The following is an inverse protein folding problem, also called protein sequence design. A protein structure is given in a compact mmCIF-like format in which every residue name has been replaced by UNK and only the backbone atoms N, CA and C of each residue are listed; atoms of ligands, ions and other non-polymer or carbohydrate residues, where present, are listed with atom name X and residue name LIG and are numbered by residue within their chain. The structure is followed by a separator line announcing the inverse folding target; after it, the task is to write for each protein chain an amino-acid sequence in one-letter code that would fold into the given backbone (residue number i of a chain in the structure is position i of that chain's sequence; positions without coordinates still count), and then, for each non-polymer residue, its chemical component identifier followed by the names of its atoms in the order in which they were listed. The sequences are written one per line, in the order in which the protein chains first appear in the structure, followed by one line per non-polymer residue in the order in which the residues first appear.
data_IF_611231346361
#
_entry.id   IF_611231346361
#
_cell.length_a   1.000
_cell.length_b   1.000
_cell.length_c   1.000
_cell.angle_alpha   90.00
_cell.angle_beta   90.00
_cell.angle_gamma   90.00
#
_symmetry.space_group_name_H-M   'P 1'
#
loop_
_entity.id
_entity.type
_entity.pdbx_description
1 polymer ?
#
# COMPACT_ATOMS: atom_id res chain seq x y z
N UNK A 1 9.51 7.44 -16.94
CA UNK A 1 8.79 5.60 -16.23
C UNK A 1 9.88 5.31 -15.50
N UNK A 2 11.39 4.71 -16.02
CA UNK A 2 11.92 4.20 -15.05
C UNK A 2 12.53 4.28 -14.10
N UNK A 3 12.38 6.02 -13.71
CA UNK A 3 12.54 6.71 -12.61
C UNK A 3 11.32 6.42 -11.67
N UNK A 4 10.22 6.71 -12.45
CA UNK A 4 8.85 6.52 -11.23
C UNK A 4 8.56 4.41 -11.03
N UNK A 5 9.19 3.61 -11.63
CA UNK A 5 9.20 2.65 -11.09
C UNK A 5 10.05 2.53 -9.93
N UNK A 6 11.40 3.04 -10.44
CA UNK A 6 12.21 2.91 -8.53
C UNK A 6 11.84 3.63 -7.52
N UNK A 7 10.82 4.66 -7.57
CA UNK A 7 10.53 5.15 -6.44
C UNK A 7 9.75 4.76 -6.52
N UNK A 8 8.88 3.37 -7.02
CA UNK A 8 7.45 3.15 -6.67
C UNK A 8 7.80 1.86 -5.63
N UNK A 9 8.75 1.02 -6.56
CA UNK A 9 9.41 -0.13 -5.96
C UNK A 9 10.01 0.22 -4.65
N UNK A 10 10.64 0.89 -4.56
CA UNK A 10 11.61 1.81 -3.26
C UNK A 10 10.31 1.63 -2.03
N UNK A 11 9.28 2.19 -2.28
CA UNK A 11 7.72 1.89 -1.41
C UNK A 11 7.82 0.74 -0.77
N UNK A 12 7.75 -0.41 -2.10
CA UNK A 12 7.16 -1.29 -1.93
C UNK A 12 8.19 -1.81 -0.94
N UNK A 13 9.14 -1.91 -1.72
CA UNK A 13 10.65 -2.46 -0.59
C UNK A 13 10.84 -1.90 1.01
N UNK A 14 10.39 -1.39 1.01
CA UNK A 14 10.15 -0.53 2.39
C UNK A 14 8.85 -0.80 3.37
N UNK A 15 8.13 -1.54 2.53
CA UNK A 15 6.91 -2.19 3.22
C UNK A 15 6.90 -3.16 4.39
N UNK A 16 6.59 -3.43 5.49
CA UNK A 16 6.22 -3.74 6.53
C UNK A 16 6.22 -5.52 6.21
N UNK A 17 5.32 -5.89 5.65
CA UNK A 17 5.26 -7.45 5.02
C UNK A 17 6.62 -7.89 4.15
N UNK A 18 7.31 -6.70 3.78
CA UNK A 18 8.52 -7.17 2.79
C UNK A 18 9.65 -7.27 3.71
N UNK A 19 9.54 -6.26 4.65
CA UNK A 19 10.79 -5.90 5.45
C UNK A 19 10.68 -7.28 6.93
N UNK A 20 9.78 -6.77 7.47
CA UNK A 20 9.78 -7.53 8.72
C UNK A 20 8.86 -9.45 8.44
N UNK A 21 8.05 -9.36 7.64
CA UNK A 21 7.15 -10.69 7.49
C UNK A 21 8.30 -11.11 5.75
N UNK A 22 9.03 -10.88 5.77
CA UNK A 22 9.74 -11.53 4.03
C UNK A 22 9.55 -13.64 4.26
N UNK A 23 9.95 -13.81 5.48
CA UNK A 23 9.71 -15.64 5.30
C UNK A 23 7.83 -15.91 4.91
N UNK A 24 6.96 -15.40 5.64
CA UNK A 24 5.47 -15.56 5.29
C UNK A 24 5.19 -14.56 3.71
N UNK A 25 5.84 -13.82 2.83
CA UNK A 25 5.70 -13.58 1.91
C UNK A 25 6.53 -14.28 0.72
N UNK A 26 7.42 -15.32 1.39
CA UNK A 26 8.09 -16.03 0.53
C UNK A 26 6.77 -17.31 0.60
N UNK A 27 6.55 -17.84 1.76
CA UNK A 27 5.71 -19.25 1.74
C UNK A 27 4.17 -18.48 0.79
N UNK A 28 3.60 -17.53 0.68
CA UNK A 28 2.30 -17.30 0.06
C UNK A 28 2.90 -17.52 -1.74
N UNK A 29 4.27 -16.60 -1.68
CA UNK A 29 4.39 -16.79 -3.52
C UNK A 29 4.74 -18.30 -3.66
N UNK A 30 5.25 -19.26 -2.88
CA UNK A 30 5.64 -20.13 -3.43
C UNK A 30 4.38 -21.14 -3.23
N UNK A 31 3.41 -20.82 -2.87
CA UNK A 31 2.13 -21.31 -2.39
C UNK A 31 1.91 -22.87 -1.61
N UNK A 32 3.14 -22.41 -0.47
CA UNK A 32 3.14 -23.42 0.77
C UNK A 32 1.49 -23.66 1.83
N UNK A 33 1.49 -24.45 1.64
CA UNK A 33 0.97 -25.07 2.92
C UNK A 33 0.76 -26.61 3.97
N UNK A 34 0.08 -26.74 4.85
CA UNK A 34 0.38 -28.02 5.39
C UNK A 34 -0.94 -28.76 5.41
N UNK A 35 -0.73 -29.88 5.12
CA UNK A 35 -2.13 -30.97 5.19
C UNK A 35 -1.79 -31.83 6.55
N UNK A 36 -2.50 -31.14 7.62
CA UNK A 36 -2.92 -32.47 8.60
C UNK A 36 -3.52 -33.73 8.26
N UNK A 37 -3.23 -34.75 8.43
CA UNK A 37 -3.93 -36.08 8.29
C UNK A 37 -4.06 -36.95 9.43
N UNK A 38 -5.60 -37.16 9.94
CA UNK A 38 -5.44 -37.59 11.07
C UNK A 38 -5.85 -39.08 10.84
N UNK A 39 -5.54 -39.96 10.91
CA UNK A 39 -6.06 -41.71 10.87
C UNK A 39 -6.74 -41.89 12.24
N UNK A 40 -8.22 -42.97 12.35
CA UNK A 40 -7.86 -43.06 13.78
C UNK A 40 -8.24 -44.80 13.10
N UNK A 41 -6.70 -45.60 14.08
CA UNK A 41 -6.75 -46.76 13.98
C UNK A 41 -7.32 -47.50 14.57
N UNK A 42 -8.62 -47.03 15.07
CA UNK A 42 -9.84 -48.52 15.83
C UNK A 42 -10.60 -47.95 14.22
N UNK A 43 -10.86 -47.40 13.81
CA UNK A 43 -12.11 -47.39 12.69
C UNK A 43 -11.94 -47.46 11.36
N UNK A 44 -10.81 -46.67 11.51
CA UNK A 44 -9.74 -46.80 9.90
C UNK A 44 -10.39 -45.30 9.52
N UNK A 45 -11.26 -44.40 9.99
CA UNK A 45 -11.72 -43.33 9.55
C UNK A 45 -10.86 -41.86 9.90
N UNK A 46 -10.60 -41.22 8.54
CA UNK A 46 -9.39 -40.01 8.32
C UNK A 46 -10.50 -38.64 7.94
N UNK A 47 -9.07 -37.90 8.20
CA UNK A 47 -9.62 -36.37 8.61
C UNK A 47 -8.55 -35.55 7.65
N UNK A 48 -8.80 -34.85 7.58
CA UNK A 48 -7.94 -33.52 6.66
C UNK A 48 -8.24 -32.34 6.97
N UNK A 49 -6.65 -31.57 7.69
CA UNK A 49 -6.97 -30.37 8.30
C UNK A 49 -5.86 -29.54 7.13
N UNK A 50 -6.41 -28.28 6.50
CA UNK A 50 -5.17 -27.83 6.09
C UNK A 50 -5.30 -26.43 6.62
N UNK A 51 -3.84 -26.03 6.46
CA UNK A 51 -3.86 -24.66 7.87
C UNK A 51 -2.54 -24.70 6.44
N UNK A 52 -3.08 -22.59 6.46
CA UNK A 52 -2.17 -21.42 5.77
C UNK A 52 -2.51 -20.45 6.65
N UNK A 53 -1.25 -19.59 6.59
CA UNK A 53 -0.91 -18.54 7.21
C UNK A 53 -1.32 -17.20 6.17
N UNK A 54 -1.81 -16.19 6.78
CA UNK A 54 -2.05 -15.32 5.86
C UNK A 54 -1.81 -13.91 7.01
N UNK A 55 -1.18 -12.55 5.91
CA UNK A 55 -1.01 -11.36 7.23
C UNK A 55 -2.26 -11.04 7.43
N UNK A 56 -2.05 -9.89 7.83
CA UNK A 56 -3.07 -8.40 8.51
C UNK A 56 -3.96 -7.85 7.26
N UNK A 57 -4.88 -7.93 7.16
CA UNK A 57 -5.91 -7.55 5.47
C UNK A 57 -5.15 -5.99 5.37
N UNK A 58 -5.31 -5.01 6.52
CA UNK A 58 -4.89 -3.62 6.16
C UNK A 58 -3.79 -3.98 5.43
N UNK A 59 -2.09 -4.54 6.18
CA UNK A 59 -1.17 -4.58 5.76
C UNK A 59 -1.27 -5.10 4.42
N UNK A 60 -1.52 -6.05 3.94
CA UNK A 60 -1.80 -6.40 2.34
C UNK A 60 -2.79 -5.41 1.43
N UNK A 61 -3.47 -4.39 2.19
CA UNK A 61 -4.21 -3.33 1.28
C UNK A 61 -3.32 -2.52 0.99
N UNK A 62 -2.43 -2.19 2.08
CA UNK A 62 -1.81 -0.80 1.94
C UNK A 62 -0.60 -1.73 1.39
N UNK A 63 0.21 -2.59 1.01
CA UNK A 63 0.91 -3.38 0.48
C UNK A 63 0.70 -3.40 -1.23
N UNK A 64 -1.25 -3.69 -1.58
CA UNK A 64 -1.68 -4.00 -2.80
C UNK A 64 -1.85 -2.59 -3.36
N UNK A 65 -2.09 -1.61 -2.73
CA UNK A 65 -2.03 0.01 -2.95
C UNK A 65 -0.94 -0.16 -3.71
N UNK A 66 0.37 -0.23 -3.01
CA UNK A 66 2.15 0.66 -3.23
C UNK A 66 2.39 -0.44 -5.22
N UNK A 67 1.63 -1.57 -5.03
CA UNK A 67 2.02 -2.76 -6.42
C UNK A 67 0.72 -2.08 -7.52
N UNK A 68 -0.66 -1.42 -6.87
CA UNK A 68 -1.25 -1.20 -8.31
C UNK A 68 -0.62 -0.58 -9.49
N UNK A 69 -0.14 0.51 -9.04
CA UNK A 69 0.22 1.51 -10.08
C UNK A 69 1.23 0.61 -11.06
N UNK A 70 1.83 -0.95 -10.71
CA UNK A 70 2.68 -1.70 -11.70
C UNK A 70 2.33 -2.59 -12.62
N UNK A 71 0.91 -2.51 -12.47
CA UNK A 71 0.56 -3.94 -13.21
C UNK A 71 -0.93 -2.97 -13.66
N UNK A 72 -1.46 -2.08 -13.80
CA UNK A 72 -2.73 -1.63 -14.26
C UNK A 72 -1.62 -0.72 -15.68
N UNK A 73 -2.44 -1.43 -16.70
CA UNK A 73 -2.01 -0.34 -17.96
C UNK A 73 -2.38 1.09 -18.18
N UNK A 74 -3.54 1.91 -17.06
CA UNK A 74 -3.71 3.36 -17.27
C UNK A 74 -2.79 3.62 -16.79
N UNK A 75 -1.61 3.39 -15.81
CA UNK A 75 -0.78 3.86 -15.08
C UNK A 75 0.41 4.38 -16.16
N UNK A 76 1.13 5.29 -15.68
CA UNK A 76 2.38 6.11 -16.65
C UNK A 76 3.83 5.07 -16.23
N UNK A 77 3.63 4.05 -14.67
CA UNK A 77 4.53 3.28 -14.30
C UNK A 77 4.17 1.61 -14.61
N UNK A 78 3.16 1.16 -15.21
CA UNK A 78 2.38 -0.41 -15.75
C UNK A 78 3.99 -0.97 -16.46
N UNK A 79 4.29 -1.96 -15.62
CA UNK A 79 5.38 -3.14 -16.09
C UNK A 79 6.01 -3.03 -17.51
N UNK A 80 5.04 -2.97 -18.30
CA UNK A 80 5.56 -3.27 -20.20
C UNK A 80 5.72 -1.64 -20.58
N UNK A 81 5.34 -0.68 -19.78
CA UNK A 81 6.13 0.77 -20.56
C UNK A 81 7.28 1.17 -19.65
N UNK A 82 7.57 0.15 -18.21
CA UNK A 82 8.81 0.59 -18.09
C UNK A 82 9.85 -0.70 -19.10
N UNK A 83 9.41 -1.82 -19.02
CA UNK A 83 10.07 -2.69 -20.25
C UNK A 83 10.33 -1.81 -21.78
N UNK A 84 9.58 -1.62 -21.91
CA UNK A 84 9.21 -0.85 -23.44
C UNK A 84 10.23 0.68 -23.06
N UNK A 85 10.46 1.45 -22.18
CA UNK A 85 11.02 2.46 -21.92
C UNK A 85 12.79 1.92 -21.52
N UNK A 86 12.90 0.94 -21.59
CA UNK A 86 14.02 0.31 -21.35
C UNK A 86 14.80 0.16 -22.60
N UNK A 87 14.00 -0.84 -22.61
CA UNK A 87 14.48 -0.66 -24.77
C UNK A 87 14.68 -0.28 -25.02
N UNK A 88 13.90 1.25 -25.32
CA UNK A 88 13.97 2.71 -25.76
C UNK A 88 15.33 3.52 -25.72
N UNK A 89 15.77 3.48 -24.12
CA UNK A 89 17.06 3.88 -23.17
C UNK A 89 18.63 3.28 -23.98
N UNK A 90 18.21 1.91 -23.56
CA UNK A 90 19.81 0.93 -23.92
C UNK A 90 19.58 0.66 -25.38
N UNK A 91 18.64 0.73 -26.23
CA UNK A 91 18.72 -0.42 -27.26
C UNK A 91 18.49 -1.75 -27.34
N UNK A 92 18.22 -2.14 -27.96
CA UNK A 92 17.42 -3.96 -28.14
C UNK A 92 18.39 -4.74 -28.15
N UNK A 93 19.72 -4.49 -29.09
CA UNK A 93 20.34 -5.42 -28.63
C UNK A 93 21.62 -5.45 -27.59
N UNK A 94 21.76 -4.25 -27.30
CA UNK A 94 22.74 -4.24 -26.20
C UNK A 94 21.69 -4.48 -24.87
N UNK A 95 20.77 -4.59 -24.42
CA UNK A 95 19.63 -4.83 -23.75
C UNK A 95 19.57 -6.18 -23.53
N UNK A 96 19.57 -6.41 -24.48
CA UNK A 96 19.37 -8.31 -24.50
C UNK A 96 20.35 -9.34 -24.47
N UNK A 97 21.93 -8.47 -24.10
CA UNK A 97 23.06 -9.34 -24.09
C UNK A 97 23.02 -9.23 -22.60
N UNK A 98 22.41 -8.59 -22.08
CA UNK A 98 22.05 -8.60 -20.14
C UNK A 98 21.25 -9.01 -19.41
N UNK A 99 19.84 -8.82 -20.32
CA UNK A 99 18.15 -9.59 -20.01
C UNK A 99 17.81 -10.03 -21.16
N UNK A 100 16.63 -11.14 -20.88
CA UNK A 100 16.34 -11.47 -22.38
C UNK A 100 14.95 -11.04 -22.17
N UNK A 101 14.80 -9.94 -22.75
CA UNK A 101 13.41 -9.17 -22.77
C UNK A 101 12.25 -9.31 -22.91
N UNK A 102 12.32 -10.56 -23.93
CA UNK A 102 10.83 -11.31 -24.31
C UNK A 102 10.82 -11.90 -22.89
N UNK A 103 11.42 -12.63 -22.45
CA UNK A 103 11.19 -12.96 -21.00
C UNK A 103 10.57 -12.30 -19.79
N UNK A 104 11.58 -11.19 -19.74
CA UNK A 104 10.73 -10.28 -18.78
C UNK A 104 8.97 -10.05 -18.90
N UNK A 105 8.59 -9.52 -20.16
CA UNK A 105 7.30 -9.42 -20.46
C UNK A 105 6.32 -10.55 -19.98
N UNK A 106 6.79 -11.98 -20.60
CA UNK A 106 6.07 -13.20 -20.36
C UNK A 106 5.86 -13.52 -18.70
N UNK A 107 7.09 -13.00 -18.07
CA UNK A 107 7.80 -13.28 -16.53
C UNK A 107 6.53 -12.74 -15.49
N UNK A 108 6.20 -11.35 -15.93
CA UNK A 108 5.11 -10.47 -15.17
C UNK A 108 3.99 -10.68 -16.02
N UNK A 109 3.64 -11.05 -17.20
CA UNK A 109 1.96 -11.39 -17.77
C UNK A 109 1.69 -12.67 -16.76
N UNK A 110 2.18 -13.66 -17.16
CA UNK A 110 2.31 -14.73 -15.91
C UNK A 110 1.43 -14.42 -14.68
N UNK A 111 2.30 -12.98 -14.40
CA UNK A 111 1.50 -12.84 -13.13
C UNK A 111 0.35 -12.14 -13.12
N UNK A 112 0.34 -11.38 -14.04
CA UNK A 112 -0.73 -9.84 -13.87
C UNK A 112 -2.18 -10.37 -14.54
N UNK A 113 -1.90 -10.87 -15.87
CA UNK A 113 -3.02 -11.50 -16.17
C UNK A 113 -4.48 -12.28 -15.64
N UNK A 114 -5.13 -11.59 -15.57
CA UNK A 114 -6.69 -11.81 -15.04
C UNK A 114 -7.55 -13.37 -15.50
N UNK A 115 -6.88 -13.32 -16.69
CA UNK A 115 -7.52 -14.06 -17.62
C UNK A 115 -6.50 -15.64 -17.92
N UNK A 116 -5.96 -15.79 -17.82
CA UNK A 116 -4.71 -16.85 -18.03
C UNK A 116 -5.55 -17.91 -16.55
N UNK A 117 -5.18 -19.25 -16.88
CA UNK A 117 -5.57 -20.59 -15.91
C UNK A 117 -5.02 -20.27 -14.77
N UNK A 118 -5.27 -21.09 -13.72
CA UNK A 118 -5.24 -21.01 -12.18
C UNK A 118 -3.86 -21.21 -12.01
N UNK A 119 -2.93 -19.92 -11.23
CA UNK A 119 -1.62 -19.84 -11.02
C UNK A 119 -1.16 -20.42 -9.47
N UNK A 120 -2.32 -21.26 -8.88
CA UNK A 120 -2.14 -21.96 -7.75
C UNK A 120 -3.66 -23.26 -7.82
N UNK A 121 -4.38 -22.48 -7.70
CA UNK A 121 -6.39 -23.41 -7.59
C UNK A 121 -7.09 -22.75 -7.88
N UNK A 122 -8.33 -23.48 -7.97
CA UNK A 122 -9.55 -22.90 -8.76
C UNK A 122 -10.34 -23.51 -7.86
N UNK A 123 -11.64 -22.86 -7.75
CA UNK A 123 -12.40 -22.73 -6.67
C UNK A 123 -13.89 -23.12 -7.83
N UNK A 124 -14.95 -24.41 -6.92
CA UNK A 124 -15.93 -24.82 -7.68
C UNK A 124 -17.03 -24.38 -6.58
N UNK A 125 -18.20 -23.63 -7.40
CA UNK A 125 -19.27 -23.20 -6.74
C UNK A 125 -20.88 -24.38 -7.41
N UNK A 126 -21.76 -24.16 -6.80
CA UNK A 126 -22.95 -24.39 -7.48
C UNK A 126 -22.96 -23.80 -9.23
N UNK A 127 -22.66 -22.68 -9.23
CA UNK A 127 -22.80 -21.87 -10.07
C UNK A 127 -21.46 -22.04 -11.13
N UNK A 128 -20.55 -22.81 -11.04
CA UNK A 128 -19.39 -22.73 -11.77
C UNK A 128 -18.35 -23.07 -11.12
N UNK A 129 -17.35 -22.21 -12.48
CA UNK A 129 -15.49 -22.47 -11.17
C UNK A 129 -15.10 -21.05 -12.11
N UNK A 130 -14.25 -21.29 -10.44
CA UNK A 130 -13.13 -19.87 -11.14
C UNK A 130 -12.05 -19.81 -10.39
N UNK A 131 -10.64 -19.44 -11.22
CA UNK A 131 -9.45 -19.58 -10.55
C UNK A 131 -9.13 -18.40 -9.55
N UNK A 132 -8.15 -18.73 -8.76
CA UNK A 132 -7.49 -17.77 -7.44
C UNK A 132 -6.64 -16.33 -8.26
N UNK A 133 -6.65 -16.16 -9.75
CA UNK A 133 -6.45 -15.14 -10.41
C UNK A 133 -7.72 -14.14 -10.63
N UNK A 134 -8.79 -14.32 -10.73
CA UNK A 134 -10.06 -13.98 -11.00
C UNK A 134 -10.52 -13.46 -9.78
N UNK A 135 -10.32 -14.50 -8.13
CA UNK A 135 -10.48 -13.96 -6.76
C UNK A 135 -9.83 -13.17 -6.40
N UNK A 136 -8.36 -13.03 -6.45
CA UNK A 136 -7.27 -11.82 -6.51
C UNK A 136 -7.57 -10.40 -7.26
N UNK A 137 -8.10 -10.55 -7.93
CA UNK A 137 -9.05 -8.91 -8.84
C UNK A 137 -10.32 -8.66 -8.24
N UNK A 138 -10.64 -9.78 -8.09
CA UNK A 138 -12.57 -9.72 -6.94
C UNK A 138 -11.66 -9.25 -5.42
N UNK A 139 -10.98 -9.03 -5.13
CA UNK A 139 -10.48 -8.76 -3.96
C UNK A 139 -10.23 -7.21 -3.81
N UNK A 140 -8.98 -7.66 -5.10
CA UNK A 140 -8.31 -6.04 -5.41
C UNK A 140 -9.43 -4.96 -6.01
N UNK A 141 -9.84 -5.34 -6.77
CA UNK A 141 -10.55 -4.12 -7.61
C UNK A 141 -12.12 -4.22 -6.99
N UNK A 142 -12.78 -5.36 -5.93
CA UNK A 142 -14.06 -5.27 -6.12
C UNK A 142 -14.24 -4.60 -4.24
N UNK A 143 -13.88 -5.44 -3.45
CA UNK A 143 -13.94 -5.41 -2.11
C UNK A 143 -12.85 -4.29 -1.67
N UNK A 144 -11.69 -3.72 -2.09
CA UNK A 144 -10.85 -2.64 -1.84
C UNK A 144 -10.96 -1.66 -2.02
N UNK A 145 -10.68 -1.41 -3.59
CA UNK A 145 -10.55 0.27 -4.76
C UNK A 145 -12.34 0.31 -4.76
N UNK A 146 -12.83 -0.46 -5.83
CA UNK A 146 -14.07 0.26 -6.05
C UNK A 146 -15.33 -0.23 -4.92
N UNK A 147 -15.64 -0.66 -4.30
CA UNK A 147 -16.81 -1.40 -3.37
C UNK A 147 -17.67 -1.84 -4.23
N UNK A 148 -17.48 -2.34 -4.74
CA UNK A 148 -18.49 -3.28 -6.18
C UNK A 148 -18.60 -4.63 -5.98
N UNK A 149 -19.90 -4.53 -6.03
CA UNK A 149 -20.08 -6.39 -5.64
C UNK A 149 -19.98 -6.73 -7.20
N UNK A 150 -19.14 -8.02 -7.01
CA UNK A 150 -18.84 -9.00 -8.06
C UNK A 150 -19.80 -9.00 -9.00
N UNK A 151 -19.82 -8.68 -10.50
CA UNK A 151 -20.37 -9.36 -11.20
C UNK A 151 -20.78 -10.59 -11.68
N UNK A 152 -19.72 -11.47 -11.38
CA UNK A 152 -20.00 -13.07 -11.83
C UNK A 152 -20.47 -13.70 -10.51
N UNK A 153 -21.55 -14.68 -10.75
CA UNK A 153 -22.26 -15.37 -9.93
C UNK A 153 -21.44 -16.62 -9.10
N UNK A 154 -20.25 -16.84 -9.81
CA UNK A 154 -19.56 -18.03 -9.48
C UNK A 154 -18.34 -16.75 -8.01
N UNK A 155 -18.25 -15.62 -8.17
CA UNK A 155 -17.52 -14.91 -7.16
C UNK A 155 -18.38 -14.49 -5.77
N UNK A 156 -19.62 -14.38 -6.43
CA UNK A 156 -20.62 -14.02 -5.36
C UNK A 156 -21.21 -14.99 -4.68
N UNK A 157 -20.90 -16.14 -4.73
CA UNK A 157 -21.08 -17.69 -3.72
C UNK A 157 -20.04 -17.30 -3.10
N UNK A 158 -18.99 -16.94 -3.04
CA UNK A 158 -18.01 -16.73 -2.00
C UNK A 158 -17.90 -15.70 -1.03
N UNK A 159 -17.42 -15.96 -0.36
CA UNK A 159 -17.17 -14.53 0.57
C UNK A 159 -15.58 -13.64 0.77
N UNK A 160 -15.73 -12.60 1.18
CA UNK A 160 -14.58 -12.19 1.56
C UNK A 160 -12.93 -12.86 1.80
N UNK A 161 -13.35 -13.80 2.30
CA UNK A 161 -12.55 -14.64 3.06
C UNK A 161 -11.48 -15.26 1.90
N UNK A 162 -12.24 -16.16 1.28
CA UNK A 162 -12.08 -16.89 -0.54
C UNK A 162 -11.21 -15.90 -1.34
N UNK A 163 -11.58 -14.21 -1.33
CA UNK A 163 -11.18 -13.71 -2.45
C UNK A 163 -9.93 -13.22 -1.66
N UNK A 164 -9.84 -12.58 -0.44
CA UNK A 164 -8.31 -12.66 0.34
C UNK A 164 -7.58 -13.65 0.17
N UNK A 165 -7.55 -14.79 0.43
CA UNK A 165 -7.57 -16.15 0.59
C UNK A 165 -6.35 -16.26 -0.70
N UNK A 166 -7.00 -15.87 -1.72
CA UNK A 166 -6.17 -15.79 -3.70
C UNK A 166 -5.85 -14.53 -3.59
N UNK A 167 -5.71 -13.11 -2.75
CA UNK A 167 -5.14 -12.20 -3.01
C UNK A 167 -3.79 -11.93 -2.06
N UNK A 168 -3.66 -12.52 -1.28
CA UNK A 168 -2.36 -12.68 -0.78
C UNK A 168 -1.24 -13.67 -1.27
N UNK A 169 -1.07 -14.61 -1.79
CA UNK A 169 0.19 -15.21 -2.85
C UNK A 169 -0.27 -14.62 -4.18
N UNK A 170 -1.28 -13.98 -4.42
CA UNK A 170 -1.20 -13.31 -5.98
C UNK A 170 -0.23 -11.91 -5.86
N UNK A 171 -0.46 -11.36 -4.60
CA UNK A 171 -0.30 -9.65 -4.35
C UNK A 171 1.80 -10.43 -4.11
N UNK A 172 1.65 -11.86 -3.23
CA UNK A 172 3.36 -11.84 -2.70
C UNK A 172 3.81 -12.10 -3.96
N UNK A 173 3.09 -12.97 -5.52
CA UNK A 173 4.12 -13.01 -6.42
C UNK A 173 4.16 -11.65 -7.62
N UNK A 174 3.02 -10.56 -7.49
CA UNK A 174 3.76 -9.45 -7.80
C UNK A 174 4.69 -8.73 -7.16
N UNK A 175 4.94 -8.91 -5.84
CA UNK A 175 5.79 -8.03 -5.04
C UNK A 175 7.43 -8.58 -5.36
N UNK A 176 6.90 -9.78 -5.66
CA UNK A 176 8.53 -10.87 -6.07
C UNK A 176 8.65 -10.26 -7.89
N UNK A 177 7.94 -9.55 -8.58
CA UNK A 177 8.13 -9.11 -9.73
C UNK A 177 9.25 -7.70 -9.65
N UNK A 178 8.49 -7.26 -8.96
CA UNK A 178 8.57 -5.75 -8.27
C UNK A 178 9.85 -5.96 -7.88
N UNK A 179 10.80 -7.10 -7.14
CA UNK A 179 12.02 -6.93 -6.05
C UNK A 179 13.00 -7.04 -7.47
N UNK A 180 12.72 -8.36 -7.89
CA UNK A 180 13.43 -8.96 -9.26
C UNK A 180 13.37 -7.61 -10.04
N UNK A 181 12.58 -7.17 -10.68
CA UNK A 181 12.50 -6.16 -11.74
C UNK A 181 13.60 -4.68 -11.49
N UNK A 182 13.15 -4.33 -9.82
CA UNK A 182 13.99 -3.23 -8.90
C UNK A 182 16.11 -3.87 -8.84
N UNK A 183 16.48 -4.73 -9.04
CA UNK A 183 17.49 -5.45 -8.98
C UNK A 183 18.24 -5.41 -10.26
N UNK A 184 17.28 -5.93 -11.93
CA UNK A 184 17.52 -5.83 -12.70
C UNK A 184 17.87 -4.68 -13.25
N UNK A 185 17.21 -3.25 -13.27
CA UNK A 185 17.49 -1.71 -13.12
C UNK A 185 18.69 -1.79 -12.49
N UNK A 186 18.90 -1.93 -11.27
CA UNK A 186 20.26 -1.35 -10.34
C UNK A 186 21.19 -1.91 -11.04
N UNK A 187 21.31 -3.29 -11.33
CA UNK A 187 22.68 -3.72 -12.28
C UNK A 187 23.03 -3.04 -13.69
N UNK A 188 21.67 -2.51 -14.35
CA UNK A 188 21.97 -1.78 -15.57
C UNK A 188 22.36 -0.42 -15.44
N UNK A 189 22.16 -0.08 -14.30
CA UNK A 189 22.70 1.42 -13.57
C UNK A 189 23.97 0.88 -13.13
N UNK A 190 24.62 0.14 -12.69
CA UNK A 190 25.90 -0.05 -12.14
C UNK A 190 27.28 -0.65 -13.34
N UNK A 191 26.37 -1.04 -14.35
CA UNK A 191 26.73 -1.39 -15.74
C UNK A 191 26.80 -0.10 -16.08
N UNK A 192 26.64 0.95 -16.02
CA UNK A 192 26.20 2.46 -16.97
C UNK A 192 25.95 1.79 -18.00
N UNK A 193 24.85 0.95 -18.09
CA UNK A 193 23.80 1.09 -19.66
C UNK A 193 22.56 2.05 -18.93
N UNK A 194 22.34 2.32 -18.02
CA UNK A 194 21.18 3.43 -17.82
C UNK A 194 21.62 4.14 -16.67
N UNK A 195 21.31 5.66 -17.05
CA UNK A 195 21.76 6.66 -16.42
C UNK A 195 20.43 7.16 -15.48
N UNK A 196 19.73 7.11 -14.43
CA UNK A 196 19.29 8.08 -13.84
C UNK A 196 19.57 9.58 -12.96
N UNK A 197 18.36 9.60 -12.48
CA UNK A 197 18.69 11.24 -10.99
C UNK A 197 19.07 10.09 -10.08
N UNK A 198 20.41 10.59 -9.21
CA UNK A 198 20.74 10.10 -8.41
C UNK A 198 19.81 10.27 -7.24
N UNK A 199 18.77 11.51 -7.15
CA UNK A 199 18.48 11.31 -6.23
C UNK A 199 17.31 10.26 -6.33
N UNK A 200 16.66 9.56 -7.48
CA UNK A 200 15.75 8.67 -7.15
C UNK A 200 15.98 7.08 -6.68
N UNK A 201 17.55 6.84 -6.65
CA UNK A 201 18.06 6.10 -5.62
C UNK A 201 18.43 5.94 -4.26
N UNK A 202 18.33 7.50 -3.98
CA UNK A 202 18.82 8.23 -2.37
C UNK A 202 17.88 8.70 -1.87
N UNK A 203 16.89 9.59 -2.04
CA UNK A 203 15.49 9.98 -1.71
C UNK A 203 14.65 9.10 -0.58
N UNK A 204 14.78 9.70 0.72
CA UNK A 204 13.53 9.10 1.35
C UNK A 204 12.30 8.91 0.92
N UNK A 205 11.58 7.81 0.27
CA UNK A 205 10.37 7.22 0.02
C UNK A 205 9.21 6.83 0.97
N UNK A 206 9.58 6.74 2.41
CA UNK A 206 8.56 6.73 3.10
C UNK A 206 8.86 7.39 4.44
N UNK A 207 7.94 8.31 4.65
CA UNK A 207 7.67 8.80 6.02
C UNK A 207 8.42 7.93 7.67
N UNK A 208 9.36 8.17 8.28
CA UNK A 208 10.30 7.57 9.47
C UNK A 208 10.21 8.29 10.80
N UNK A 209 9.70 9.95 10.19
CA UNK A 209 9.41 10.68 11.57
C UNK A 209 8.15 11.19 11.48
N UNK A 210 7.48 10.76 12.61
CA UNK A 210 6.07 10.68 12.78
C UNK A 210 5.60 12.03 13.95
N UNK A 211 6.54 12.14 14.55
CA UNK A 211 6.59 13.20 15.99
C UNK A 211 7.65 14.13 15.30
N UNK A 212 6.75 15.70 14.84
CA UNK A 212 7.30 17.13 14.89
C UNK A 212 7.37 17.60 16.05
N UNK A 213 8.54 18.13 16.78
CA UNK A 213 9.00 18.29 17.50
C UNK A 213 10.13 19.76 17.14
N UNK A 214 9.12 20.55 17.00
CA UNK A 214 9.76 21.89 16.55
C UNK A 214 9.36 23.08 17.58
N UNK A 215 10.23 24.15 17.51
CA UNK A 215 9.86 25.94 18.29
C UNK A 215 8.66 26.55 17.68
N UNK A 216 7.38 26.23 17.95
CA UNK A 216 6.79 27.20 17.02
C UNK A 216 6.14 28.73 18.52
N UNK A 217 5.81 29.69 17.55
CA UNK A 217 5.36 30.92 17.91
C UNK A 217 4.07 30.95 17.51
N UNK A 218 2.76 30.52 18.75
CA UNK A 218 1.26 30.61 18.72
C UNK A 218 0.91 32.59 19.59
N UNK A 219 -0.52 32.84 18.68
CA UNK A 219 -0.73 34.00 18.93
C UNK A 219 -1.86 33.65 19.09
N UNK A 220 -3.15 34.61 19.50
CA UNK A 220 -4.58 34.63 19.83
C UNK A 220 -4.84 36.13 19.18
N UNK A 221 -5.95 36.27 19.24
CA UNK A 221 -6.85 37.35 18.85
C UNK A 221 -7.80 37.67 18.64
N UNK A 222 -8.54 38.88 19.04
CA UNK A 222 -10.18 38.75 19.24
C UNK A 222 -10.54 37.92 18.11
N UNK A 223 -11.73 37.72 18.21
CA UNK A 223 -12.64 37.17 17.41
C UNK A 223 -12.85 38.48 15.84
N UNK A 224 -12.51 38.49 14.33
CA UNK A 224 -12.69 39.35 13.79
C UNK A 224 -11.26 40.37 13.17
N UNK A 225 -10.52 39.89 13.93
CA UNK A 225 -9.35 40.59 13.85
C UNK A 225 -8.60 40.25 12.73
N UNK A 226 -7.87 41.00 11.70
CA UNK A 226 -7.61 40.81 10.60
C UNK A 226 -6.10 39.92 10.71
N UNK A 227 -5.68 39.23 10.30
CA UNK A 227 -4.36 38.27 9.56
C UNK A 227 -3.70 39.34 9.67
N UNK A 228 -2.00 38.86 10.28
CA UNK A 228 -1.02 39.52 10.26
C UNK A 228 -0.71 39.58 9.05
N UNK A 229 -0.06 40.82 8.65
CA UNK A 229 1.02 40.62 7.35
C UNK A 229 2.20 39.79 7.36
N UNK A 230 2.66 39.87 8.62
CA UNK A 230 4.05 39.29 9.05
C UNK A 230 3.68 38.91 10.40
N UNK A 231 4.13 37.18 10.61
CA UNK A 231 3.90 36.16 11.89
C UNK A 231 5.33 36.64 12.53
N UNK A 232 5.87 36.67 12.21
CA UNK A 232 7.31 37.05 12.77
C UNK A 232 7.61 38.38 14.31
N UNK A 233 6.30 39.45 13.85
CA UNK A 233 6.96 39.67 15.17
C UNK A 233 4.90 40.44 14.92
N UNK A 234 4.10 40.04 14.89
CA UNK A 234 2.34 40.61 15.06
C UNK A 234 2.69 41.70 16.01
N UNK A 235 1.28 42.38 15.89
CA UNK A 235 1.46 43.40 16.51
C UNK A 235 0.64 43.14 18.13
N UNK A 236 1.84 43.15 19.18
CA UNK A 236 1.32 42.71 20.46
C UNK A 236 -0.33 43.18 20.90
N UNK A 237 -0.25 44.44 20.65
CA UNK A 237 -1.80 45.04 21.11
C UNK A 237 -3.06 44.06 20.58
N UNK A 238 -3.19 43.70 19.49
CA UNK A 238 -3.82 43.04 18.88
C UNK A 238 -3.61 41.09 18.95
N UNK A 239 -2.34 40.84 18.50
CA UNK A 239 -2.18 39.40 18.98
C UNK A 239 -1.53 39.14 19.83
N UNK A 240 -1.60 38.38 21.07
CA UNK A 240 -1.14 37.90 22.28
C UNK A 240 -0.76 36.26 22.41
N UNK A 241 0.23 35.97 23.41
CA UNK A 241 0.41 34.36 23.48
C UNK A 241 -1.01 33.77 24.15
N UNK A 242 -1.15 32.44 23.85
CA UNK A 242 -2.26 31.69 23.83
C UNK A 242 -2.22 31.81 25.99
N UNK A 243 -0.99 31.88 26.59
CA UNK A 243 -0.50 32.29 28.07
C UNK A 243 -1.45 33.94 28.41
N UNK A 244 -0.84 34.51 27.80
CA UNK A 244 -1.49 36.03 28.05
C UNK A 244 -2.72 36.06 27.89
N UNK A 245 -3.28 35.64 27.11
CA UNK A 245 -4.75 36.05 26.38
C UNK A 245 -5.81 35.08 27.72
N UNK A 246 -4.96 33.99 28.17
CA UNK A 246 -5.50 32.79 29.63
C UNK A 246 -5.65 33.67 30.34
N UNK A 247 -4.42 34.13 30.82
CA UNK A 247 -4.39 34.72 32.40
C UNK A 247 -4.91 36.12 32.18
N UNK A 248 -5.30 37.20 31.53
CA UNK A 248 -6.27 38.00 31.35
C UNK A 248 -7.80 37.40 31.53
N UNK A 249 -8.52 36.44 30.89
CA UNK A 249 -9.71 35.86 30.85
C UNK A 249 -9.85 35.15 32.42
N UNK A 250 -8.41 34.44 33.31
CA UNK A 250 -8.96 34.02 34.51
C UNK A 250 -8.29 35.13 35.64
N UNK A 251 -8.04 36.07 35.41
CA UNK A 251 -8.13 37.71 36.39
C UNK A 251 -9.46 38.51 36.67
N UNK A 252 -9.95 38.38 34.77
CA UNK A 252 -11.72 38.98 34.65
C UNK A 252 -12.52 38.18 35.64
N UNK A 253 -12.17 36.83 35.23
CA UNK A 253 -13.13 35.75 35.85
C UNK A 253 -12.79 36.09 37.66
N UNK A 254 -11.72 36.11 38.39
CA UNK A 254 -11.57 36.73 39.52
C UNK A 254 -11.84 38.20 40.18
N UNK A 255 -12.16 38.77 39.59
CA UNK A 255 -12.48 40.16 39.70
C UNK A 255 -14.33 40.53 39.19
N UNK A 256 -14.69 39.25 38.84
CA UNK A 256 -16.13 39.50 38.27
C UNK A 256 -16.75 39.67 39.87
N UNK A 257 -17.89 40.52 40.07
CA UNK A 257 -18.75 40.54 41.04
C UNK A 257 -19.67 39.76 40.87
N UNK A 258 -19.85 39.37 42.30
CA UNK A 258 -20.62 37.71 42.83
C UNK A 258 -22.05 37.90 41.77
N UNK A 259 -22.65 36.87 40.90
CA UNK A 259 -23.74 36.99 39.70
C UNK A 259 -24.93 36.87 41.31
N UNK A 260 -25.93 38.59 41.42
CA UNK A 260 -26.83 38.63 41.66
C UNK A 260 -27.54 37.73 41.73
N UNK A 261 -28.87 36.81 42.88
CA UNK A 261 -29.77 36.43 42.30
C UNK A 261 -30.71 36.77 41.41
N UNK A 262 -31.09 36.27 40.44
CA UNK A 262 -32.17 36.40 39.49
C UNK A 262 -33.41 37.05 40.52
N UNK A 263 -34.18 37.89 40.16
CA UNK A 263 -35.33 38.09 40.77
C UNK A 263 -36.15 37.46 40.80
N UNK A 264 -36.90 36.74 41.39
CA UNK A 264 -37.98 35.96 41.73
C UNK A 264 -39.04 36.59 40.62
N UNK A 265 -39.66 35.62 40.05
CA UNK A 265 -40.92 36.39 39.22
C UNK A 265 -41.99 36.43 40.41
N UNK A 266 -42.70 37.52 40.45
CA UNK A 266 -44.38 36.95 40.88
C UNK A 266 -44.95 36.65 39.46
#
# INVERSE_FOLDING_TARGET
VIEGFLLRSRRVLSHSLIREQAELMSKLHTGQFTITVTVNTKTGEESYRRKCEYPDEEALESLAGRVRPLILNSEPIYYRKVLDALEAVVGTEKLNEEIDLAWWHDYWHKVVDANLDAQAYWVATPNGKTTDRKLMYAWLYGDVIHAKSPKSPVIRDLDIDQRYYAAAPGIARICDRVIYTQLMISALIEKGLLTVDPNVLTEAVVVTTTVVDEPVNAYTAPVGAPLPADLTNPDPEVWKTPHQDLAELLDDADNAPPRLPSPANE
#
